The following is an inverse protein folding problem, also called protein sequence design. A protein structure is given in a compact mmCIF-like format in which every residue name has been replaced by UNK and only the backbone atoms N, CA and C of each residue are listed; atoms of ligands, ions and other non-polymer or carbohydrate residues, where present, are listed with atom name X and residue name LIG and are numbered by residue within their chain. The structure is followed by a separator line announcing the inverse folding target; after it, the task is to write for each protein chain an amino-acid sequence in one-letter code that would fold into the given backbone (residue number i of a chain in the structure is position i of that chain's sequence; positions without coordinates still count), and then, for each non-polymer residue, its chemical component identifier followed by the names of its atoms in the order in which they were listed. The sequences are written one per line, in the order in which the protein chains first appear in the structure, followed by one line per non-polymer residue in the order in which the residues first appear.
data_IF_777922524424
#
_entry.id   IF_777922524424
#
_cell.length_a   1.000
_cell.length_b   1.000
_cell.length_c   1.000
_cell.angle_alpha   90.00
_cell.angle_beta   90.00
_cell.angle_gamma   90.00
#
_symmetry.space_group_name_H-M   'P 1'
#
loop_
_entity.id
_entity.type
_entity.pdbx_description
1 polymer ?
#
# COMPACT_ATOMS: atom_id res chain seq x y z
N UNK A 1 68.52 -11.87 6.14
CA UNK A 1 67.77 -11.92 7.04
C UNK A 1 66.63 -12.78 6.32
N UNK A 2 66.33 -14.28 6.16
CA UNK A 2 65.56 -14.59 5.11
C UNK A 2 64.15 -15.69 6.46
N UNK A 3 63.18 -15.16 5.94
CA UNK A 3 61.85 -15.08 6.28
C UNK A 3 61.69 -16.73 5.76
N UNK A 4 60.85 -17.92 7.05
CA UNK A 4 60.59 -19.30 6.92
C UNK A 4 59.20 -19.27 6.07
N UNK A 5 59.24 -20.23 4.79
CA UNK A 5 58.39 -20.88 4.66
C UNK A 5 57.44 -21.34 5.19
N UNK A 6 56.39 -21.01 5.34
CA UNK A 6 54.50 -21.91 5.78
C UNK A 6 54.57 -23.16 4.86
N UNK A 7 54.32 -24.24 5.94
CA UNK A 7 54.35 -25.46 5.30
C UNK A 7 52.31 -25.26 4.40
N UNK A 8 52.34 -26.22 3.27
CA UNK A 8 51.13 -26.56 2.73
C UNK A 8 49.96 -27.10 3.50
N UNK A 9 48.87 -27.30 3.50
CA UNK A 9 47.99 -28.00 4.23
C UNK A 9 47.70 -28.96 3.19
N UNK A 10 47.75 -30.49 3.55
CA UNK A 10 47.32 -31.83 3.00
C UNK A 10 45.75 -31.65 3.04
N UNK A 11 45.40 -32.79 1.91
CA UNK A 11 43.87 -32.54 1.78
C UNK A 11 43.25 -34.01 2.83
N UNK A 12 42.19 -34.05 2.59
CA UNK A 12 42.22 -35.34 3.79
C UNK A 12 41.24 -36.35 2.54
N UNK A 13 42.00 -37.52 2.97
CA UNK A 13 41.91 -38.82 1.84
C UNK A 13 40.52 -39.93 3.10
N UNK A 14 39.56 -40.28 2.09
CA UNK A 14 39.01 -41.29 3.22
C UNK A 14 38.27 -40.92 3.91
N UNK A 15 36.82 -41.45 2.78
CA UNK A 15 36.01 -42.91 3.12
C UNK A 15 34.88 -42.86 2.25
N UNK A 16 34.70 -43.41 1.04
CA UNK A 16 34.39 -44.76 0.90
C UNK A 16 33.56 -45.58 2.04
N UNK A 17 32.00 -45.40 1.27
CA UNK A 17 31.10 -46.31 1.45
C UNK A 17 30.63 -47.10 0.41
N UNK A 18 30.57 -48.54 1.00
CA UNK A 18 30.26 -49.42 0.39
C UNK A 18 29.16 -49.55 -0.74
N UNK A 19 29.05 -49.92 -1.80
CA UNK A 19 27.59 -50.49 -2.46
C UNK A 19 27.24 -51.95 -1.37
N UNK A 20 25.81 -51.80 -1.31
CA UNK A 20 24.98 -52.98 -1.13
C UNK A 20 23.59 -52.53 -1.93
N UNK A 21 24.09 -53.62 -3.02
CA UNK A 21 22.97 -54.17 -4.30
C UNK A 21 22.17 -55.13 -3.72
N UNK A 22 21.16 -55.89 -3.48
CA UNK A 22 20.17 -56.47 -3.16
C UNK A 22 18.79 -56.08 -3.02
N UNK A 23 17.58 -55.71 -2.85
CA UNK A 23 16.69 -56.64 -3.88
C UNK A 23 15.68 -55.75 -4.15
N UNK A 24 14.61 -56.62 -5.51
CA UNK A 24 13.99 -55.36 -5.95
C UNK A 24 12.23 -56.03 -5.14
N UNK A 25 11.98 -55.22 -4.05
CA UNK A 25 10.35 -55.56 -3.66
C UNK A 25 9.28 -54.96 -4.46
N UNK A 26 8.87 -56.22 -5.37
CA UNK A 26 7.49 -56.28 -6.07
C UNK A 26 6.57 -55.86 -5.23
N UNK A 27 5.29 -55.07 -5.26
CA UNK A 27 3.91 -54.92 -4.60
C UNK A 27 3.81 -53.79 -3.98
N UNK A 28 3.37 -52.62 -4.92
CA UNK A 28 3.03 -51.73 -4.91
C UNK A 28 1.30 -52.01 -5.85
N UNK A 29 -0.01 -52.14 -5.01
CA UNK A 29 -0.92 -52.79 -5.46
C UNK A 29 -1.41 -51.36 -5.83
N UNK A 30 -2.12 -50.94 -7.25
CA UNK A 30 -2.95 -50.04 -7.77
C UNK A 30 -4.13 -49.97 -6.81
N UNK A 31 -3.41 -48.73 -6.10
CA UNK A 31 -4.96 -48.50 -5.69
C UNK A 31 -5.68 -47.49 -6.48
N UNK A 32 -6.71 -47.87 -6.90
CA UNK A 32 -8.06 -47.69 -7.69
C UNK A 32 -8.39 -46.18 -6.65
N UNK A 33 -8.51 -45.10 -7.55
CA UNK A 33 -8.75 -44.01 -7.60
C UNK A 33 -10.34 -44.42 -7.52
N UNK A 34 -11.11 -43.60 -6.43
CA UNK A 34 -12.89 -43.41 -6.40
C UNK A 34 -12.68 -42.33 -7.02
N UNK A 35 -13.04 -42.85 -8.62
CA UNK A 35 -13.81 -41.97 -9.69
C UNK A 35 -15.34 -40.65 -9.24
N UNK A 36 -14.10 -39.84 -8.87
CA UNK A 36 -15.42 -38.47 -8.89
C UNK A 36 -16.42 -38.70 -10.08
N UNK A 37 -17.54 -38.49 -9.59
CA UNK A 37 -18.42 -38.99 -10.66
C UNK A 37 -18.21 -37.97 -11.77
N UNK A 38 -17.94 -38.13 -13.13
CA UNK A 38 -18.01 -36.79 -14.43
C UNK A 38 -19.51 -36.12 -14.46
N UNK A 39 -19.77 -35.08 -13.14
CA UNK A 39 -21.32 -34.51 -13.61
C UNK A 39 -20.96 -32.98 -12.73
N UNK A 40 -20.32 -32.88 -11.33
CA UNK A 40 -20.12 -32.23 -10.56
C UNK A 40 -19.56 -30.69 -10.98
N UNK A 41 -19.10 -30.92 -11.97
CA UNK A 41 -18.32 -29.70 -12.65
C UNK A 41 -20.02 -28.89 -13.68
N UNK A 42 -20.49 -29.31 -14.15
CA UNK A 42 -22.00 -28.79 -14.89
C UNK A 42 -22.48 -28.69 -13.95
N UNK A 43 -22.87 -28.57 -12.56
CA UNK A 43 -24.11 -27.95 -11.73
C UNK A 43 -23.85 -26.72 -11.71
N UNK A 44 -22.15 -26.37 -11.24
CA UNK A 44 -21.74 -24.95 -11.71
C UNK A 44 -21.53 -24.15 -12.38
N UNK A 45 -22.08 -24.57 -13.71
CA UNK A 45 -21.71 -24.08 -15.05
C UNK A 45 -23.28 -24.02 -15.71
N UNK A 46 -24.36 -24.19 -14.88
CA UNK A 46 -25.97 -23.74 -15.25
C UNK A 46 -26.03 -22.48 -14.75
N UNK A 47 -26.28 -22.41 -16.30
CA UNK A 47 -26.41 -20.45 -16.39
C UNK A 47 -27.90 -20.38 -15.80
N UNK A 48 -28.47 -19.13 -14.90
CA UNK A 48 -29.60 -19.08 -14.97
C UNK A 48 -29.95 -18.76 -16.18
N UNK A 49 -30.74 -19.50 -16.42
CA UNK A 49 -31.61 -19.26 -17.95
C UNK A 49 -32.60 -17.51 -18.63
N UNK A 50 -32.27 -17.62 -19.22
CA UNK A 50 -32.62 -16.66 -20.30
C UNK A 50 -34.16 -16.69 -20.19
N UNK A 51 -35.30 -15.86 -19.43
CA UNK A 51 -36.37 -16.08 -19.57
C UNK A 51 -36.85 -15.52 -18.17
N UNK A 52 -36.50 -13.30 -18.08
CA UNK A 52 -37.56 -12.43 -17.80
C UNK A 52 -36.77 -11.11 -18.10
N UNK A 53 -37.69 -10.97 -20.11
CA UNK A 53 -38.61 -9.64 -20.18
C UNK A 53 -37.79 -8.38 -19.38
N UNK A 54 -37.31 -7.71 -20.71
CA UNK A 54 -37.86 -6.47 -20.81
C UNK A 54 -38.48 -5.52 -20.47
N UNK A 55 -38.25 -4.19 -21.00
CA UNK A 55 -38.43 -2.68 -20.19
C UNK A 55 -37.38 -2.37 -19.22
N UNK A 56 -36.38 -1.36 -19.48
CA UNK A 56 -36.45 0.60 -19.93
C UNK A 56 -35.49 0.80 -20.92
N UNK A 57 -35.86 1.11 -21.65
CA UNK A 57 -34.89 2.04 -23.19
C UNK A 57 -35.08 3.50 -23.23
N UNK A 58 -34.73 4.50 -22.73
CA UNK A 58 -34.83 5.85 -22.47
C UNK A 58 -36.11 6.30 -22.44
N UNK A 59 -36.13 8.31 -21.92
CA UNK A 59 -35.01 8.89 -22.13
C UNK A 59 -34.73 10.15 -21.04
N UNK A 60 -34.05 10.39 -20.66
CA UNK A 60 -34.05 12.18 -20.98
C UNK A 60 -32.46 12.85 -20.01
N UNK A 61 -31.18 13.57 -21.09
CA UNK A 61 -31.82 14.25 -21.67
C UNK A 61 -32.64 15.89 -20.90
N UNK A 62 -32.54 15.55 -19.21
CA UNK A 62 -32.51 16.99 -19.19
C UNK A 62 -31.32 17.89 -18.07
N UNK A 63 -30.83 18.49 -17.92
CA UNK A 63 -29.89 18.64 -16.97
C UNK A 63 -28.70 19.94 -17.52
N UNK A 64 -29.31 20.66 -18.86
CA UNK A 64 -28.17 21.82 -19.48
C UNK A 64 -28.92 22.77 -18.84
N UNK A 65 -28.28 24.08 -18.07
CA UNK A 65 -29.14 25.35 -18.18
C UNK A 65 -28.00 25.82 -16.83
N UNK A 66 -26.82 26.47 -17.19
CA UNK A 66 -26.55 28.53 -17.44
C UNK A 66 -26.98 28.69 -16.52
N UNK A 67 -26.11 29.51 -15.48
CA UNK A 67 -26.07 31.15 -15.79
C UNK A 67 -24.84 31.49 -14.44
N UNK A 68 -23.85 32.30 -15.43
CA UNK A 68 -23.31 33.12 -14.41
C UNK A 68 -23.83 33.97 -13.38
N UNK A 69 -23.42 34.54 -12.49
CA UNK A 69 -23.45 35.64 -11.55
C UNK A 69 -22.18 35.85 -10.55
N UNK A 70 -21.38 36.61 -11.16
CA UNK A 70 -21.02 37.84 -10.52
C UNK A 70 -21.10 38.37 -8.97
N UNK A 71 -20.04 39.09 -8.60
CA UNK A 71 -19.56 39.75 -7.69
C UNK A 71 -18.83 40.12 -7.10
N UNK A 72 -18.12 40.89 -8.04
CA UNK A 72 -16.71 41.80 -7.69
C UNK A 72 -17.35 42.76 -6.88
N UNK A 73 -16.94 43.07 -5.86
CA UNK A 73 -17.16 44.42 -5.07
C UNK A 73 -16.24 45.37 -5.15
N UNK A 74 -16.12 46.47 -5.98
CA UNK A 74 -16.01 47.26 -6.27
C UNK A 74 -15.19 47.93 -4.53
N UNK A 75 -14.21 48.57 -4.92
CA UNK A 75 -13.69 49.79 -5.33
C UNK A 75 -14.40 51.05 -4.48
N UNK A 76 -13.70 51.49 -3.85
CA UNK A 76 -13.80 53.15 -3.17
C UNK A 76 -12.95 53.53 -3.32
N UNK A 77 -12.95 54.99 -3.56
CA UNK A 77 -12.05 55.86 -3.65
C UNK A 77 -11.95 57.04 -2.76
N UNK A 78 -11.42 57.31 -2.38
CA UNK A 78 -11.72 58.53 -1.30
C UNK A 78 -10.61 58.78 -0.76
N UNK A 79 -9.45 59.68 -0.29
CA UNK A 79 -8.54 60.67 -0.55
C UNK A 79 -9.57 61.84 0.22
N UNK A 80 -9.13 63.45 0.86
CA UNK A 80 -7.62 62.83 1.71
C UNK A 80 -7.75 63.08 3.81
N UNK A 81 -6.44 63.04 4.03
CA UNK A 81 -6.20 63.54 5.69
C UNK A 81 -6.88 65.25 5.61
N UNK A 82 -7.01 65.21 6.85
CA UNK A 82 -6.39 66.29 7.60
C UNK A 82 -6.10 65.58 9.27
N UNK A 83 -4.36 65.85 9.44
CA UNK A 83 -4.18 66.01 10.52
C UNK A 83 -5.20 66.55 12.27
N UNK A 84 -4.70 65.39 12.68
CA UNK A 84 -4.61 65.80 14.58
C UNK A 84 -3.91 64.94 15.18
N UNK A 85 -2.55 64.74 15.71
CA UNK A 85 -2.06 64.22 16.92
C UNK A 85 -1.93 65.10 18.36
N UNK A 86 -1.30 64.42 19.25
CA UNK A 86 -2.10 63.04 19.66
C UNK A 86 -2.99 63.38 21.33
N UNK A 87 -3.63 62.95 21.80
CA UNK A 87 -3.56 62.19 23.13
C UNK A 87 -3.94 60.69 23.54
N UNK A 88 -2.89 60.28 24.49
CA UNK A 88 -2.70 59.33 24.58
C UNK A 88 -3.74 58.94 25.88
N UNK A 89 -4.23 58.03 25.96
CA UNK A 89 -4.96 57.60 27.19
C UNK A 89 -4.89 55.65 26.90
N UNK A 90 -3.85 55.15 27.95
CA UNK A 90 -3.70 53.51 28.14
C UNK A 90 -5.07 53.63 28.88
N UNK A 91 -5.97 52.51 28.07
CA UNK A 91 -7.02 51.85 29.47
C UNK A 91 -6.63 50.03 28.50
N UNK A 92 -6.40 49.29 29.79
CA UNK A 92 -6.05 48.00 29.08
C UNK A 92 -7.69 47.37 28.51
N UNK A 93 -7.44 46.58 27.64
CA UNK A 93 -8.61 45.86 26.81
C UNK A 93 -7.74 45.07 26.36
N UNK A 94 -6.78 43.98 27.18
CA UNK A 94 -6.01 43.05 26.65
C UNK A 94 -7.33 41.69 26.53
N UNK A 95 -7.82 42.45 25.22
CA UNK A 95 -8.43 40.93 24.73
C UNK A 95 -7.65 40.18 24.23
N UNK A 96 -7.79 38.75 24.45
CA UNK A 96 -6.86 38.18 23.49
C UNK A 96 -7.04 38.05 22.26
N UNK A 97 -6.04 38.95 21.55
CA UNK A 97 -5.71 38.92 19.83
C UNK A 97 -4.99 37.73 20.09
N UNK A 98 -4.98 36.35 19.93
CA UNK A 98 -4.90 35.40 19.36
C UNK A 98 -4.74 35.79 18.07
N UNK A 99 -4.05 36.57 17.22
CA UNK A 99 -3.24 35.99 16.21
C UNK A 99 -3.09 34.31 15.82
N UNK A 100 -4.06 33.67 16.29
CA UNK A 100 -3.86 32.96 14.98
C UNK A 100 -3.72 33.28 13.53
N UNK A 101 -2.50 32.78 13.43
CA UNK A 101 -1.89 33.37 12.17
C UNK A 101 -2.52 32.40 11.25
N UNK A 102 -3.36 32.89 10.22
CA UNK A 102 -4.01 32.72 8.88
C UNK A 102 -2.97 32.06 8.46
N UNK A 103 -2.28 30.92 8.98
CA UNK A 103 -1.25 30.12 8.21
C UNK A 103 -1.79 29.22 7.21
N UNK A 104 -2.30 29.35 6.15
CA UNK A 104 -2.84 28.76 5.13
C UNK A 104 -1.61 27.40 5.13
N UNK A 105 -2.07 26.15 5.81
CA UNK A 105 -1.63 25.14 4.90
C UNK A 105 -1.71 24.38 3.70
N UNK A 106 -0.85 23.48 3.06
CA UNK A 106 -0.71 23.11 1.83
C UNK A 106 -0.66 21.73 2.05
N UNK A 107 -2.29 21.14 1.03
CA UNK A 107 -1.75 19.93 1.02
C UNK A 107 -1.28 19.21 -0.09
N UNK A 108 -1.12 17.54 0.06
CA UNK A 108 -0.36 17.27 -0.34
C UNK A 108 -0.91 17.07 -2.12
N UNK A 109 -1.63 17.87 -2.57
CA UNK A 109 -1.97 17.94 -4.25
C UNK A 109 -1.86 19.63 -4.73
N UNK A 110 -0.66 20.05 -3.27
CA UNK A 110 -0.58 21.68 -3.77
C UNK A 110 -1.38 22.30 -2.87
N UNK A 111 -2.92 22.29 -3.10
CA UNK A 111 -3.77 23.01 -2.89
C UNK A 111 -3.80 24.01 -1.58
N UNK A 112 -4.30 24.79 -0.88
CA UNK A 112 -3.97 25.74 0.45
C UNK A 112 -5.79 25.14 0.57
N UNK A 113 -5.39 25.01 2.57
CA UNK A 113 -6.07 25.30 3.13
C UNK A 113 -5.83 25.32 5.00
N UNK A 114 -7.22 25.70 4.99
CA UNK A 114 -7.19 26.46 6.67
C UNK A 114 -6.94 25.35 7.66
N UNK A 115 -7.22 23.59 7.46
CA UNK A 115 -7.25 22.83 7.90
C UNK A 115 -7.04 21.56 8.06
N UNK A 116 -5.50 20.67 8.03
CA UNK A 116 -5.49 19.53 7.52
C UNK A 116 -6.52 18.26 7.33
N UNK A 117 -8.01 18.37 7.90
CA UNK A 117 -8.94 17.63 7.24
C UNK A 117 -9.59 17.94 6.35
N UNK A 118 -9.53 19.75 5.93
CA UNK A 118 -10.15 19.76 4.87
C UNK A 118 -9.10 19.52 3.69
N UNK A 119 -8.28 19.16 3.61
CA UNK A 119 -6.86 18.14 2.61
C UNK A 119 -7.79 16.96 2.22
N UNK A 120 -7.80 16.83 1.28
CA UNK A 120 -8.29 15.37 0.88
C UNK A 120 -7.28 14.35 1.25
N UNK A 121 -7.39 13.08 0.88
CA UNK A 121 -6.56 12.07 0.94
C UNK A 121 -5.71 11.36 0.13
N UNK A 122 -4.02 11.26 -0.16
CA UNK A 122 -4.11 11.16 -1.73
C UNK A 122 -4.68 9.72 -2.38
N UNK A 123 -4.52 9.79 -3.57
CA UNK A 123 -5.34 8.35 -4.20
C UNK A 123 -3.95 8.22 -5.49
N UNK A 124 -4.87 7.31 -6.21
CA UNK A 124 -4.18 7.19 -7.30
C UNK A 124 -2.37 6.76 -7.52
N UNK A 125 -1.58 6.79 -8.66
CA UNK A 125 -0.57 6.43 -8.43
C UNK A 125 0.31 7.50 -7.75
N UNK A 126 0.12 8.67 -7.67
CA UNK A 126 0.77 9.92 -7.15
C UNK A 126 0.94 9.74 -5.57
N UNK A 127 -0.71 9.01 -4.85
CA UNK A 127 -0.94 9.27 -4.06
C UNK A 127 -0.32 8.07 -3.19
N UNK A 128 0.05 6.76 -3.82
CA UNK A 128 1.23 5.59 -3.01
C UNK A 128 1.93 5.93 -3.17
N UNK A 129 2.86 7.34 -4.53
CA UNK A 129 4.04 8.16 -4.22
C UNK A 129 4.43 9.13 -2.73
N UNK A 130 3.28 9.73 -2.35
CA UNK A 130 3.50 10.62 -1.86
C UNK A 130 3.10 9.53 -0.11
N UNK A 131 2.18 8.49 0.26
CA UNK A 131 2.06 7.71 1.08
C UNK A 131 3.22 7.19 1.23
N UNK A 132 4.41 6.48 0.42
CA UNK A 132 4.99 5.53 0.53
C UNK A 132 6.23 6.07 -0.07
N UNK A 133 7.35 7.36 -0.40
CA UNK A 133 8.09 7.31 -0.54
C UNK A 133 9.08 6.39 -1.28
N UNK A 134 9.59 5.56 -0.71
CA UNK A 134 10.11 4.02 -1.49
C UNK A 134 9.03 3.56 -2.86
N UNK A 135 8.06 4.31 -2.83
CA UNK A 135 7.51 3.69 -4.22
C UNK A 135 7.98 4.11 -5.33
N UNK A 136 8.35 4.14 -6.11
CA UNK A 136 9.00 5.06 -7.22
C UNK A 136 9.08 4.08 -8.85
N UNK A 137 7.86 4.36 -9.30
CA UNK A 137 7.24 3.33 -10.36
C UNK A 137 8.15 3.59 -11.77
N UNK A 138 8.63 4.87 -11.83
CA UNK A 138 9.71 5.27 -12.80
C UNK A 138 11.07 4.78 -12.72
N UNK A 139 11.29 4.66 -11.76
CA UNK A 139 12.81 4.22 -11.33
C UNK A 139 12.92 2.75 -11.01
N UNK A 140 11.76 2.25 -10.64
CA UNK A 140 11.89 0.57 -10.17
C UNK A 140 10.53 -0.16 -11.43
N UNK A 141 11.33 -1.37 -11.52
CA UNK A 141 10.45 -2.88 -12.48
C UNK A 141 9.21 -2.31 -11.77
N UNK A 142 7.86 -1.60 -11.75
CA UNK A 142 6.65 -1.75 -11.66
C UNK A 142 5.71 -2.19 -12.58
N UNK A 143 4.43 -3.11 -12.36
CA UNK A 143 3.42 -2.60 -12.99
C UNK A 143 2.29 -2.09 -12.36
N UNK A 144 1.37 -2.13 -13.04
CA UNK A 144 -0.04 -1.30 -12.77
C UNK A 144 -0.60 -3.22 -12.37
N UNK A 145 -1.00 -3.39 -11.73
CA UNK A 145 -1.59 -4.32 -11.15
C UNK A 145 -3.44 -4.45 -11.76
N UNK A 146 -3.81 -3.45 -11.77
CA UNK A 146 -4.58 -3.00 -11.90
C UNK A 146 -5.39 -3.33 -13.75
N UNK A 147 -4.31 -2.99 -14.29
CA UNK A 147 -3.95 -3.10 -15.69
C UNK A 147 -4.10 -4.60 -16.29
N UNK A 148 -3.46 -5.09 -15.32
CA UNK A 148 -3.04 -6.23 -15.35
C UNK A 148 -4.17 -7.62 -14.89
N UNK A 149 -4.70 -7.06 -14.31
CA UNK A 149 -6.10 -7.70 -13.67
C UNK A 149 -7.27 -6.39 -13.01
N UNK A 150 -8.14 -6.44 -14.63
CA UNK A 150 -9.31 -5.33 -14.50
C UNK A 150 -10.18 -6.06 -13.39
N UNK A 151 -10.37 -6.60 -12.60
CA UNK A 151 -11.37 -7.27 -11.73
C UNK A 151 -11.21 -6.53 -10.71
N UNK A 152 -10.21 -6.30 -10.60
CA UNK A 152 -9.62 -6.02 -8.88
C UNK A 152 -10.62 -4.43 -8.52
N UNK A 153 -11.48 -4.61 -8.04
CA UNK A 153 -12.05 -3.22 -7.28
C UNK A 153 -11.40 -2.38 -6.42
N UNK A 154 -10.26 -1.57 -6.60
CA UNK A 154 -9.49 -0.80 -6.46
C UNK A 154 -8.66 0.32 -6.93
N UNK A 155 -8.86 1.63 -5.75
CA UNK A 155 -7.76 2.90 -6.63
C UNK A 155 -6.38 2.72 -7.05
N UNK A 156 -6.17 2.01 -6.20
CA UNK A 156 -4.07 1.78 -6.76
C UNK A 156 -4.03 0.59 -6.72
N UNK A 157 -3.29 0.23 -7.01
CA UNK A 157 -2.30 -1.51 -6.80
C UNK A 157 -1.30 -1.16 -7.82
N UNK A 158 -0.23 -1.61 -7.06
CA UNK A 158 1.24 -1.71 -7.96
C UNK A 158 1.97 -2.68 -7.18
N UNK A 159 2.63 -3.33 -8.42
CA UNK A 159 4.04 -4.21 -7.59
C UNK A 159 5.26 -3.68 -8.62
N UNK A 160 6.14 -3.82 -7.57
CA UNK A 160 7.81 -3.31 -7.74
C UNK A 160 8.52 -4.90 -7.57
N UNK A 161 9.51 -5.07 -8.55
CA UNK A 161 10.30 -6.20 -8.17
C UNK A 161 12.02 -5.60 -7.78
N UNK A 162 12.15 -5.84 -6.84
CA UNK A 162 13.37 -5.47 -6.54
C UNK A 162 14.50 -6.71 -6.32
N UNK A 163 15.56 -6.35 -6.14
CA UNK A 163 16.52 -7.47 -5.20
C UNK A 163 16.78 -6.66 -4.10
N UNK A 164 17.48 -7.92 -2.96
CA UNK A 164 17.94 -7.33 -1.78
C UNK A 164 18.82 -8.89 -1.85
N UNK A 165 18.90 -9.53 -1.22
CA UNK A 165 19.35 -11.00 -0.96
C UNK A 165 19.30 -11.89 -1.64
N UNK A 166 17.96 -11.88 -2.29
CA UNK A 166 17.33 -12.72 -3.31
C UNK A 166 15.99 -11.61 -4.14
N UNK A 167 15.34 -12.15 -4.78
CA UNK A 167 14.16 -11.35 -5.46
C UNK A 167 13.15 -11.19 -4.39
N UNK A 168 12.27 -10.05 -4.21
CA UNK A 168 11.61 -9.59 -3.53
C UNK A 168 10.56 -8.56 -4.25
N UNK A 169 9.58 -9.40 -4.45
CA UNK A 169 8.21 -8.22 -4.65
C UNK A 169 7.41 -7.31 -3.45
N UNK A 170 7.36 -5.88 -4.06
CA UNK A 170 6.68 -4.99 -3.25
C UNK A 170 5.04 -4.98 -3.30
N UNK A 171 3.90 -5.13 -3.70
CA UNK A 171 2.78 -5.07 -3.57
C UNK A 171 2.36 -3.72 -2.45
N UNK A 172 2.24 -2.32 -3.20
CA UNK A 172 1.33 -1.20 -2.68
C UNK A 172 0.29 -0.88 -3.38
N UNK A 173 -0.64 -0.90 -2.43
CA UNK A 173 -2.24 -0.91 -2.99
C UNK A 173 -2.91 0.63 -1.86
N UNK A 174 -4.07 0.84 -2.52
CA UNK A 174 -4.97 1.73 -2.17
C UNK A 174 -5.94 0.83 -2.06
N UNK A 175 -6.25 0.33 -0.75
CA UNK A 175 -7.30 -0.51 -0.41
C UNK A 175 -9.32 0.39 -0.45
N UNK A 176 -10.43 -0.47 -0.60
CA UNK A 176 -11.06 0.84 -0.98
C UNK A 176 -12.19 0.48 0.92
N UNK A 177 -11.51 -0.71 1.32
CA UNK A 177 -11.73 -0.95 2.94
C UNK A 177 -10.95 -1.30 3.98
N UNK A 178 -11.03 -0.71 4.73
CA UNK A 178 -9.77 -1.13 5.83
C UNK A 178 -10.41 -2.13 6.60
N UNK A 179 -11.86 -2.29 6.75
CA UNK A 179 -12.28 -3.39 7.33
C UNK A 179 -11.87 -4.70 6.45
N UNK A 180 -12.12 -4.88 5.13
CA UNK A 180 -11.99 -5.80 4.21
C UNK A 180 -10.70 -6.38 4.37
N UNK A 181 -9.79 -5.28 3.79
CA UNK A 181 -8.28 -5.36 4.07
C UNK A 181 -7.68 -6.23 5.41
N UNK A 182 -8.48 -5.66 6.51
CA UNK A 182 -7.91 -6.41 7.52
C UNK A 182 -8.05 -8.17 7.53
N UNK A 183 -9.25 -8.22 7.14
CA UNK A 183 -9.71 -9.44 6.96
C UNK A 183 -9.20 -10.41 5.92
N UNK A 184 -8.69 -9.83 4.79
CA UNK A 184 -8.00 -10.43 3.69
C UNK A 184 -6.36 -10.68 4.50
N UNK A 185 -5.75 -9.62 4.80
CA UNK A 185 -4.77 -9.94 5.37
C UNK A 185 -4.80 -11.54 6.56
N UNK A 186 -5.89 -11.10 7.39
CA UNK A 186 -5.77 -12.05 8.59
C UNK A 186 -5.83 -13.47 7.88
N UNK A 187 -6.92 -13.63 6.80
CA UNK A 187 -6.82 -14.92 5.97
C UNK A 187 -5.40 -15.37 5.35
N UNK A 188 -4.50 -14.03 4.87
CA UNK A 188 -3.61 -14.28 3.73
C UNK A 188 -2.55 -14.89 4.88
N UNK A 189 -2.38 -14.43 5.87
CA UNK A 189 -1.77 -14.26 6.98
C UNK A 189 -1.81 -15.74 8.16
N UNK A 190 -2.86 -16.69 8.62
CA UNK A 190 -3.72 -17.06 8.78
C UNK A 190 -3.52 -16.42 10.47
N UNK A 191 -3.09 -15.12 10.66
CA UNK A 191 -2.77 -14.84 12.32
C UNK A 191 -3.81 -13.61 12.05
N UNK A 192 -3.89 -13.04 13.17
CA UNK A 192 -4.12 -11.41 13.49
C UNK A 192 -3.10 -10.39 13.38
N UNK A 193 -3.07 -9.16 12.60
CA UNK A 193 -2.34 -8.56 12.98
C UNK A 193 -1.46 -8.14 14.81
N UNK A 194 -0.41 -7.48 14.51
CA UNK A 194 0.01 -7.08 15.86
C UNK A 194 0.17 -5.71 15.58
N UNK A 195 -0.14 -4.39 16.26
CA UNK A 195 0.33 -3.28 16.43
C UNK A 195 1.87 -3.13 16.20
N UNK A 196 2.21 -2.28 15.23
CA UNK A 196 3.90 -2.04 15.51
C UNK A 196 4.25 -1.18 16.55
N UNK A 197 4.88 -1.50 17.50
CA UNK A 197 5.14 -1.16 18.81
C UNK A 197 6.37 -0.27 18.33
N UNK A 198 5.95 1.14 17.87
CA UNK A 198 7.00 2.20 17.90
C UNK A 198 6.40 3.87 18.27
N UNK A 199 6.25 4.62 19.16
CA UNK A 199 5.84 5.91 19.63
C UNK A 199 4.98 6.33 18.76
N UNK A 200 5.06 6.30 17.15
CA UNK A 200 4.08 6.55 16.35
C UNK A 200 3.93 6.05 15.25
N UNK A 201 4.33 5.09 15.40
CA UNK A 201 3.90 3.65 14.54
C UNK A 201 2.48 2.85 15.03
N UNK A 202 1.97 3.05 16.32
CA UNK A 202 0.50 2.97 16.86
C UNK A 202 -0.70 3.01 15.34
N UNK A 203 -0.58 3.48 14.43
CA UNK A 203 -1.03 3.55 13.20
C UNK A 203 -1.04 3.00 12.00
N UNK A 204 -0.07 1.42 12.25
CA UNK A 204 0.55 0.90 11.80
C UNK A 204 -0.16 -0.43 12.39
N UNK A 205 -0.74 -1.72 11.33
CA UNK A 205 -1.03 -3.29 11.74
C UNK A 205 0.13 -3.40 10.49
N UNK A 206 1.02 -4.71 11.25
CA UNK A 206 1.77 -5.66 10.60
C UNK A 206 1.42 -7.16 11.11
N UNK A 207 1.42 -7.79 9.60
CA UNK A 207 0.90 -9.02 10.10
C UNK A 207 2.55 -10.04 9.66
N UNK A 208 2.67 -10.97 10.82
CA UNK A 208 4.43 -11.59 10.51
C UNK A 208 4.16 -12.42 9.23
N UNK A 209 5.63 -12.40 9.32
CA UNK A 209 5.78 -13.31 7.87
C UNK A 209 5.45 -14.84 7.51
N UNK A 210 4.11 -14.71 7.02
CA UNK A 210 3.76 -16.28 6.76
C UNK A 210 3.93 -16.80 5.37
N UNK A 211 3.70 -18.37 5.16
CA UNK A 211 3.85 -18.71 4.15
C UNK A 211 2.25 -19.18 2.90
N UNK A 212 2.77 -18.09 1.69
CA UNK A 212 1.49 -18.52 0.99
C UNK A 212 0.80 -19.96 0.52
N UNK A 213 -0.38 -20.47 0.96
CA UNK A 213 -1.15 -21.60 0.86
C UNK A 213 -0.97 -21.98 -1.13
N UNK A 214 -0.88 -23.03 -1.48
CA UNK A 214 -1.43 -22.52 -2.75
C UNK A 214 -0.21 -22.20 -3.53
N UNK A 215 0.38 -21.53 -3.38
CA UNK A 215 1.67 -21.17 -4.12
C UNK A 215 2.77 -22.01 -4.25
N UNK A 216 2.32 -22.36 -5.99
CA UNK A 216 3.63 -23.55 -6.35
C UNK A 216 4.76 -21.98 -7.34
N UNK A 217 5.23 -21.78 -6.15
CA UNK A 217 6.40 -20.87 -6.84
C UNK A 217 7.58 -20.04 -6.27
N UNK A 218 7.93 -19.54 -7.12
CA UNK A 218 9.55 -18.64 -6.51
C UNK A 218 9.37 -17.57 -5.54
N UNK A 219 7.75 -17.14 -4.85
CA UNK A 219 7.52 -16.71 -3.58
C UNK A 219 6.69 -16.96 -2.75
N UNK A 220 7.11 -17.85 -1.78
CA UNK A 220 6.36 -18.93 -1.03
C UNK A 220 5.67 -18.12 0.15
N UNK A 221 6.44 -16.63 0.56
CA UNK A 221 6.62 -15.65 1.75
C UNK A 221 5.65 -14.87 1.61
N UNK A 222 5.59 -14.26 2.33
CA UNK A 222 4.13 -13.29 2.60
C UNK A 222 4.62 -11.69 4.03
N UNK A 223 4.90 -11.22 3.81
CA UNK A 223 4.32 -10.07 5.21
C UNK A 223 3.71 -9.11 4.76
N UNK A 224 3.04 -8.17 5.03
CA UNK A 224 1.71 -6.79 4.74
C UNK A 224 2.10 -6.21 6.01
N UNK A 225 2.00 -4.61 5.79
CA UNK A 225 1.57 -3.66 6.63
C UNK A 225 0.42 -3.18 5.91
N UNK A 226 -0.78 -2.74 7.16
CA UNK A 226 -1.73 -2.17 6.74
C UNK A 226 -2.38 -0.68 7.76
N UNK A 227 -2.25 0.73 6.74
CA UNK A 227 -1.97 1.56 7.75
C UNK A 227 -3.84 1.78 7.89
N UNK A 228 -3.84 1.82 9.31
CA UNK A 228 -5.28 1.79 10.60
C UNK A 228 -6.00 3.13 10.28
N UNK A 229 -5.45 4.08 9.80
CA UNK A 229 -5.94 5.43 9.53
C UNK A 229 -5.88 5.98 7.77
N UNK A 230 -5.56 5.07 7.48
CA UNK A 230 -5.51 5.44 5.97
C UNK A 230 -5.76 4.50 5.12
N UNK A 231 -6.15 4.72 3.59
CA UNK A 231 -6.52 3.30 2.71
C UNK A 231 -5.33 2.67 1.93
N UNK A 232 -4.35 2.57 2.74
CA UNK A 232 -2.95 2.18 2.41
C UNK A 232 -2.66 0.91 2.99
N UNK A 233 -2.19 -0.25 1.87
CA UNK A 233 -1.32 -1.19 2.60
C UNK A 233 0.06 -1.66 1.13
N UNK A 234 0.62 -2.39 2.09
CA UNK A 234 1.98 -2.78 1.03
C UNK A 234 2.05 -4.39 1.60
N UNK A 235 2.06 -5.14 0.92
CA UNK A 235 2.47 -6.69 0.83
C UNK A 235 3.94 -6.71 0.12
N UNK A 236 5.07 -7.64 0.94
CA UNK A 236 5.94 -7.61 0.27
C UNK A 236 6.26 -10.01 0.23
N UNK A 237 6.44 -9.69 -1.08
CA UNK A 237 6.91 -11.55 -1.17
C UNK A 237 7.76 -12.00 -1.46
N UNK A 238 8.28 -13.15 -1.42
CA UNK A 238 9.78 -13.53 -1.41
C UNK A 238 9.78 -14.90 -1.02
N UNK A 239 10.89 -15.85 -1.79
CA UNK A 239 11.60 -17.31 -1.90
C UNK A 239 11.72 -17.66 -0.23
N UNK A 240 12.26 -16.30 0.13
CA UNK A 240 12.83 -16.58 1.43
C UNK A 240 11.96 -15.67 2.78
N UNK A 241 11.71 -16.57 3.32
CA UNK A 241 10.92 -15.39 4.96
C UNK A 241 11.64 -14.72 5.54
N UNK A 242 13.41 -14.59 5.69
CA UNK A 242 13.81 -13.52 5.88
C UNK A 242 13.72 -12.54 5.18
N UNK A 243 14.18 -12.49 3.81
CA UNK A 243 13.84 -11.58 2.93
C UNK A 243 12.51 -10.47 2.82
N UNK A 244 11.37 -11.22 3.29
CA UNK A 244 10.06 -10.53 3.66
C UNK A 244 10.46 -9.54 5.07
N UNK A 245 11.12 -9.90 5.67
CA UNK A 245 11.45 -9.30 7.08
C UNK A 245 12.24 -8.08 6.74
N UNK A 246 12.76 -8.35 6.28
CA UNK A 246 14.23 -7.34 5.82
C UNK A 246 13.64 -6.36 4.94
N UNK A 247 13.01 -6.49 3.61
CA UNK A 247 12.23 -5.80 2.72
C UNK A 247 11.60 -4.73 3.62
N UNK A 248 10.58 -5.19 4.10
CA UNK A 248 9.67 -4.54 5.13
C UNK A 248 10.14 -3.58 5.84
N UNK A 249 11.20 -3.50 6.56
CA UNK A 249 12.00 -3.07 7.56
C UNK A 249 12.66 -2.01 6.96
N UNK A 250 13.51 -2.61 5.28
CA UNK A 250 14.33 -1.45 4.81
C UNK A 250 14.07 -0.71 3.62
N UNK A 251 13.50 -1.40 3.34
CA UNK A 251 12.70 -0.78 1.59
C UNK A 251 11.07 -0.45 1.74
N UNK A 252 10.35 -0.62 3.14
CA UNK A 252 9.19 0.11 2.96
C UNK A 252 9.02 1.02 3.73
N UNK A 253 9.36 2.39 3.43
CA UNK A 253 8.98 3.99 3.88
C UNK A 253 7.73 4.44 3.87
N UNK A 254 7.27 4.61 5.02
CA UNK A 254 5.45 4.93 4.91
C UNK A 254 5.62 6.09 5.87
N UNK A 255 5.56 7.71 5.10
CA UNK A 255 4.93 8.73 5.73
C UNK A 255 4.41 8.85 6.96
N UNK A 256 4.37 9.46 7.91
CA UNK A 256 3.26 9.38 9.14
C UNK A 256 2.16 9.52 8.77
N UNK A 257 1.38 9.03 9.31
CA UNK A 257 -0.48 8.95 8.85
C UNK A 257 -1.25 10.56 9.26
N UNK A 258 -0.71 10.80 10.45
CA UNK A 258 -1.27 12.55 10.39
C UNK A 258 -0.51 13.57 9.93
N UNK A 259 0.27 13.00 8.65
CA UNK A 259 0.70 14.09 7.65
C UNK A 259 0.45 13.76 6.08
N UNK A 260 0.10 12.72 6.49
CA UNK A 260 -0.41 11.72 4.97
C UNK A 260 -1.47 13.01 3.62
N UNK A 261 -1.90 14.08 4.56
CA UNK A 261 -3.06 14.91 4.26
C UNK A 261 -2.24 16.56 3.69
N UNK A 262 -0.88 16.26 3.85
CA UNK A 262 -0.09 17.34 3.60
C UNK A 262 0.69 17.54 2.64
N UNK A 263 1.37 18.31 2.18
CA UNK A 263 2.32 18.62 1.64
C UNK A 263 3.71 18.24 1.92
N UNK A 264 4.34 17.62 1.08
CA UNK A 264 6.08 17.32 1.68
C UNK A 264 6.31 18.83 2.37
N UNK A 265 7.41 19.28 3.25
CA UNK A 265 8.13 20.00 3.80
C UNK A 265 9.39 20.59 2.48
N UNK A 266 9.80 19.13 2.11
CA UNK A 266 10.93 18.75 1.92
C UNK A 266 10.76 18.83 -0.04
N UNK A 267 9.73 18.62 -0.63
CA UNK A 267 9.83 18.42 -2.12
C UNK A 267 9.64 19.66 -2.92
#
# INVERSE_FOLDING_TARGET
MSAPRRPRPTPPQGSGVPSDELEPTSGFAVREDPGLPAGMLEALYARPSRKRTALVVLPVLAGLGVAAFVGANLLWPGDPDPVATPTATSEDSSADARSGSDETLTCWDGKPAARTKDCALPTGRAGLSHVFPSFDPDRMECRDELVANPQYQRPAMWTCEQELTGPVALTYSQVSSIKSARRYFDKLHGASSVDAEDGDQRRRERWATARLTGSEGAREFAGSILLSGAPYAVTVTAQNRADVGRALDTLVQVRPVDRLRLADPEA
#
